data_IF_250156446811
#
_entry.id   IF_250156446811
#
_cell.length_a   1.000
_cell.length_b   1.000
_cell.length_c   1.000
_cell.angle_alpha   90.00
_cell.angle_beta   90.00
_cell.angle_gamma   90.00
#
_symmetry.space_group_name_H-M   'P 1'
#
loop_
_entity.id
_entity.type
_entity.pdbx_description
1 polymer ?
#
# COMPACT_ATOMS: atom_id res chain seq x y z
N UNK A 1 -22.17 2.73 -13.75
CA UNK A 1 -20.69 2.93 -13.52
C UNK A 1 -20.79 3.70 -12.70
N UNK A 2 -21.00 4.53 -11.80
CA UNK A 2 -20.74 4.90 -10.39
C UNK A 2 -20.84 3.97 -9.62
N UNK A 3 -21.73 3.48 -9.23
CA UNK A 3 -21.63 1.98 -7.97
C UNK A 3 -19.90 1.46 -8.31
N UNK A 4 -19.74 0.93 -9.26
CA UNK A 4 -18.70 0.12 -9.11
C UNK A 4 -17.23 1.02 -8.58
N UNK A 5 -17.50 2.15 -9.31
CA UNK A 5 -16.52 3.24 -9.27
C UNK A 5 -15.91 3.54 -7.54
N UNK A 6 -17.18 3.47 -6.77
CA UNK A 6 -17.80 3.88 -5.41
C UNK A 6 -16.73 2.89 -4.88
N UNK A 7 -17.05 1.27 -4.87
CA UNK A 7 -16.88 0.42 -4.40
C UNK A 7 -15.19 -0.01 -4.09
N UNK A 8 -14.70 0.72 -5.80
CA UNK A 8 -13.35 0.37 -6.22
C UNK A 8 -12.27 1.39 -5.04
N UNK A 9 -13.05 2.32 -5.30
CA UNK A 9 -12.34 4.01 -4.67
C UNK A 9 -12.04 3.38 -2.77
N UNK A 10 -13.59 2.98 -2.57
CA UNK A 10 -13.52 2.75 -0.83
C UNK A 10 -12.88 1.62 -0.55
N UNK A 11 -12.82 0.18 -1.57
CA UNK A 11 -11.82 -0.41 -1.67
C UNK A 11 -10.33 0.00 -1.53
N UNK A 12 -9.92 0.75 -2.19
CA UNK A 12 -8.50 1.22 -2.48
C UNK A 12 -8.36 1.64 -0.76
N UNK A 13 -9.16 2.93 -1.04
CA UNK A 13 -8.95 3.72 0.69
C UNK A 13 -8.45 2.46 1.63
N UNK A 14 -9.35 1.71 1.98
CA UNK A 14 -9.61 1.13 2.98
C UNK A 14 -8.10 -0.12 3.06
N UNK A 15 -7.79 -0.97 1.45
CA UNK A 15 -6.64 -1.80 2.15
C UNK A 15 -5.63 -0.93 1.82
N UNK A 16 -5.46 0.31 1.35
CA UNK A 16 -3.87 1.21 1.61
C UNK A 16 -3.84 1.56 2.95
N UNK A 17 -5.02 2.24 2.99
CA UNK A 17 -5.03 2.67 4.75
C UNK A 17 -4.60 1.65 6.09
N UNK A 18 -5.58 0.27 5.76
CA UNK A 18 -5.13 -0.82 6.62
C UNK A 18 -3.52 -1.09 6.46
N UNK A 19 -3.25 -1.25 5.06
CA UNK A 19 -1.45 -1.44 5.28
C UNK A 19 -0.93 -1.02 5.99
N UNK A 20 -0.97 0.52 5.83
CA UNK A 20 -0.11 1.75 6.20
C UNK A 20 -0.35 1.48 7.17
N UNK A 21 -1.55 1.40 7.97
CA UNK A 21 -1.75 1.40 9.48
C UNK A 21 -0.66 -0.25 10.46
N UNK A 22 -0.86 -0.87 9.25
CA UNK A 22 -0.42 -2.17 9.84
C UNK A 22 1.08 -2.56 10.04
N UNK A 23 1.72 -1.67 8.71
CA UNK A 23 2.72 -1.69 8.57
C UNK A 23 3.54 -0.65 9.66
N UNK A 24 3.03 0.71 10.01
CA UNK A 24 3.58 1.54 10.87
C UNK A 24 3.15 0.44 12.43
N UNK A 25 2.26 0.13 12.40
CA UNK A 25 2.18 -0.52 13.49
C UNK A 25 3.23 -1.37 14.14
N UNK A 26 3.67 -2.60 13.12
CA UNK A 26 5.06 -3.26 13.29
C UNK A 26 6.26 -2.77 13.25
N UNK A 27 6.18 -1.65 12.52
CA UNK A 27 7.64 -1.06 12.32
C UNK A 27 7.79 -0.14 13.92
N UNK A 28 7.02 0.26 14.60
CA UNK A 28 7.10 0.75 15.73
C UNK A 28 6.70 0.18 16.85
N UNK A 29 6.35 -0.64 16.94
CA UNK A 29 6.80 -2.05 17.80
C UNK A 29 8.06 -2.66 17.63
N UNK A 30 8.71 -2.80 16.33
CA UNK A 30 10.20 -3.13 16.56
C UNK A 30 11.06 -2.17 16.83
N UNK A 31 10.96 -0.63 16.75
CA UNK A 31 12.02 0.54 16.84
C UNK A 31 11.74 0.45 18.79
N UNK A 32 10.25 0.17 19.46
CA UNK A 32 10.23 -0.03 20.90
C UNK A 32 10.99 -0.75 21.14
N UNK A 33 10.99 -2.62 20.56
CA UNK A 33 11.80 -3.16 21.34
C UNK A 33 13.01 -3.37 20.67
N UNK A 34 13.52 -2.84 20.21
CA UNK A 34 15.02 -2.34 19.62
C UNK A 34 15.10 -3.91 18.56
N UNK A 35 14.25 -4.53 18.15
CA UNK A 35 14.60 -5.52 17.41
C UNK A 35 14.56 -5.30 15.38
N UNK A 36 14.81 -5.62 14.90
CA UNK A 36 15.19 -5.70 13.43
C UNK A 36 13.62 -6.51 12.37
N UNK A 37 13.26 -5.57 11.61
CA UNK A 37 12.13 -6.29 10.91
C UNK A 37 12.93 -6.71 9.84
N UNK A 38 12.48 -8.35 9.52
CA UNK A 38 12.63 -8.96 7.96
C UNK A 38 12.02 -8.80 7.52
N UNK A 39 12.13 -8.14 6.08
CA UNK A 39 11.01 -8.60 5.30
C UNK A 39 12.54 -7.99 3.93
N UNK A 40 12.12 -8.86 3.72
CA UNK A 40 13.10 -9.73 2.76
C UNK A 40 12.87 -9.03 0.93
N UNK A 41 11.49 -8.78 1.21
CA UNK A 41 10.90 -8.01 0.05
C UNK A 41 11.07 -6.63 -0.22
N UNK A 42 12.06 -5.57 0.64
CA UNK A 42 12.61 -4.53 -0.03
C UNK A 42 13.72 -4.07 0.14
N UNK A 43 14.32 -3.42 -0.42
CA UNK A 43 15.69 -3.47 -0.22
C UNK A 43 16.57 -3.04 0.90
N UNK A 44 15.57 -2.39 1.94
CA UNK A 44 16.46 -2.16 3.44
C UNK A 44 16.69 -3.04 4.19
N UNK A 45 17.24 -3.54 5.01
CA UNK A 45 17.16 -4.17 6.06
C UNK A 45 17.54 -3.79 7.25
N UNK A 46 17.30 -3.89 8.91
CA UNK A 46 17.73 -3.31 9.91
C UNK A 46 17.12 -2.68 10.14
N UNK A 47 17.64 -1.31 10.87
CA UNK A 47 16.90 -0.58 11.73
C UNK A 47 16.22 0.34 10.61
N UNK A 48 17.42 0.51 9.78
CA UNK A 48 16.34 1.47 8.50
C UNK A 48 15.17 1.17 7.75
N UNK A 49 15.53 -0.34 7.92
CA UNK A 49 13.75 -0.88 6.77
C UNK A 49 12.46 -0.50 7.49
N UNK A 50 13.11 -0.61 9.23
CA UNK A 50 11.74 -0.19 10.48
C UNK A 50 11.18 1.08 10.54
N UNK A 51 12.66 1.92 10.14
CA UNK A 51 12.34 3.90 9.53
C UNK A 51 11.60 4.11 8.68
N UNK A 52 11.85 3.18 7.47
CA UNK A 52 11.16 3.59 6.09
C UNK A 52 9.73 3.17 6.02
N UNK A 53 9.51 1.64 6.93
CA UNK A 53 8.11 1.16 6.81
C UNK A 53 7.33 2.26 8.34
N UNK A 54 8.15 2.88 9.17
CA UNK A 54 7.32 3.43 10.07
C UNK A 54 7.18 5.20 8.95
N UNK A 55 7.82 5.57 8.59
CA UNK A 55 7.92 6.17 7.63
C UNK A 55 6.92 6.53 6.69
N UNK A 56 7.05 5.53 5.89
CA UNK A 56 5.98 5.24 4.49
C UNK A 56 4.73 4.76 5.47
N UNK A 57 4.36 3.82 6.37
CA UNK A 57 3.28 3.95 6.82
C UNK A 57 2.57 5.43 7.47
N UNK A 58 3.11 5.77 7.56
CA UNK A 58 2.62 7.48 8.24
C UNK A 58 2.43 8.07 6.89
N UNK A 59 3.03 8.03 5.90
CA UNK A 59 2.70 8.74 4.73
C UNK A 59 1.53 8.17 3.69
N UNK A 60 1.46 6.77 3.52
CA UNK A 60 0.64 6.18 3.10
C UNK A 60 -0.82 6.83 3.66
N UNK A 61 -0.42 6.32 5.33
CA UNK A 61 -1.83 6.98 5.78
C UNK A 61 -2.00 8.42 5.53
N UNK A 62 -1.69 9.39 5.54
CA UNK A 62 -1.77 10.65 5.32
C UNK A 62 -2.27 10.84 3.59
N UNK A 63 -1.89 9.93 3.23
CA UNK A 63 -2.11 10.28 1.74
C UNK A 63 -3.47 9.65 1.58
N UNK A 64 -3.99 8.78 2.09
CA UNK A 64 -5.26 8.25 2.16
C UNK A 64 -6.27 9.13 2.50
N UNK A 65 -6.04 9.96 3.83
CA UNK A 65 -7.21 10.78 4.25
C UNK A 65 -7.06 11.57 3.35
N UNK A 66 -6.04 12.66 3.01
CA UNK A 66 -6.20 13.65 1.89
C UNK A 66 -7.24 13.28 1.04
N UNK A 67 -6.50 11.87 0.48
CA UNK A 67 -7.70 11.62 -0.64
C UNK A 67 -9.00 11.36 -0.59
N UNK A 68 -9.50 10.78 0.48
CA UNK A 68 -10.32 10.47 1.53
C UNK A 68 -10.97 12.35 0.83
N UNK A 69 -10.92 13.34 1.45
CA UNK A 69 -10.49 14.37 1.79
C UNK A 69 -11.10 15.18 0.16
N UNK A 70 -10.67 14.88 -0.76
CA UNK A 70 -10.51 14.95 -1.95
C UNK A 70 -9.33 15.50 -2.78
N UNK A 71 -8.48 15.53 -1.41
CA UNK A 71 -7.14 16.50 -2.33
C UNK A 71 -6.04 15.65 -2.47
N UNK A 72 -4.89 16.01 -3.30
CA UNK A 72 -3.60 14.82 -3.74
C UNK A 72 -3.96 13.56 -3.93
N UNK A 73 -5.40 13.35 -4.78
CA UNK A 73 -5.61 11.86 -5.49
C UNK A 73 -4.39 11.69 -6.45
N UNK A 74 -3.89 12.23 -7.27
CA UNK A 74 -2.50 11.60 -8.02
C UNK A 74 -1.82 11.09 -7.53
N UNK A 75 -1.30 11.85 -5.90
CA UNK A 75 -0.18 11.82 -5.41
C UNK A 75 -0.95 10.10 -4.49
N UNK A 76 -1.55 9.80 -4.15
CA UNK A 76 -2.57 8.63 -3.65
C UNK A 76 -2.35 7.84 -4.76
N UNK A 77 -2.67 8.06 -5.68
CA UNK A 77 -2.25 6.82 -7.09
C UNK A 77 -0.79 6.70 -7.43
N UNK A 78 0.16 7.53 -6.83
CA UNK A 78 1.54 7.21 -7.24
C UNK A 78 1.76 6.27 -6.29
N UNK A 79 1.42 6.59 -4.87
CA UNK A 79 1.76 5.67 -3.90
C UNK A 79 1.37 4.69 -3.68
N UNK A 80 0.07 4.39 -4.39
CA UNK A 80 -0.27 2.63 -4.61
C UNK A 80 0.26 2.08 -5.70
N UNK A 81 1.04 2.92 -6.95
CA UNK A 81 1.39 2.30 -8.00
C UNK A 81 3.37 1.76 -6.82
N UNK A 82 3.25 3.09 -6.23
CA UNK A 82 4.81 2.72 -5.20
C UNK A 82 4.98 1.07 -4.25
N UNK A 83 3.87 1.34 -3.63
CA UNK A 83 3.49 -0.03 -2.57
C UNK A 83 3.45 -1.12 -3.89
N UNK A 84 2.82 -1.48 -4.73
CA UNK A 84 2.59 -2.68 -5.79
C UNK A 84 3.93 -2.77 -6.44
N UNK A 85 4.75 -1.97 -6.96
CA UNK A 85 5.92 -2.20 -7.37
C UNK A 85 7.15 -2.75 -6.41
N UNK A 86 6.93 -2.44 -5.16
CA UNK A 86 7.79 -3.01 -3.88
C UNK A 86 7.24 -3.98 -4.09
N UNK A 87 6.01 -4.46 -3.86
CA UNK A 87 5.31 -5.50 -3.60
C UNK A 87 5.77 -7.19 -4.71
N UNK A 88 5.54 -6.64 -5.86
CA UNK A 88 6.31 -7.52 -7.55
C UNK A 88 7.69 -7.59 -7.12
N UNK A 89 8.40 -6.70 -7.07
CA UNK A 89 9.64 -6.57 -6.34
C UNK A 89 10.28 -7.84 -5.59
N UNK A 90 9.58 -7.59 -4.45
CA UNK A 90 10.02 -8.20 -3.24
C UNK A 90 9.66 -9.55 -3.89
N UNK A 91 8.30 -10.07 -3.93
CA UNK A 91 7.84 -11.37 -3.82
C UNK A 91 8.13 -12.19 -5.81
N UNK A 92 8.63 -11.29 -6.48
CA UNK A 92 8.81 -11.62 -7.87
C UNK A 92 9.75 -12.20 -8.44
N UNK A 93 10.33 -10.93 -7.80
CA UNK A 93 12.37 -10.93 -8.43
C UNK A 93 12.93 -11.00 -7.13
N UNK A 94 13.01 -11.35 -6.43
CA UNK A 94 13.70 -10.96 -4.42
C UNK A 94 13.72 -13.08 -4.48
N UNK A 95 13.37 -13.83 -5.59
CA UNK A 95 13.75 -15.28 -5.21
C UNK A 95 12.93 -15.83 -3.83
N UNK A 96 11.52 -14.98 -3.55
CA UNK A 96 11.07 -15.12 -2.24
C UNK A 96 10.65 -16.74 -2.14
N UNK A 97 10.77 -17.95 -1.65
CA UNK A 97 9.94 -19.29 -1.69
C UNK A 97 9.21 -18.56 -0.57
N UNK A 98 7.98 -19.10 -0.99
CA UNK A 98 6.86 -18.94 -0.37
C UNK A 98 6.80 -20.13 -0.11
N UNK A 99 6.53 -20.58 1.25
CA UNK A 99 6.15 -21.72 2.31
C UNK A 99 4.51 -21.73 1.90
N UNK A 100 3.96 -22.93 1.36
CA UNK A 100 2.66 -23.29 1.16
C UNK A 100 1.39 -22.36 1.87
N UNK A 101 1.71 -22.49 3.28
CA UNK A 101 0.87 -21.72 3.88
C UNK A 101 0.75 -19.66 4.02
N UNK A 102 2.21 -19.36 3.39
CA UNK A 102 2.29 -17.85 3.07
C UNK A 102 1.75 -17.50 2.19
N UNK A 103 2.40 -18.54 0.69
CA UNK A 103 2.02 -17.99 -0.58
C UNK A 103 0.46 -17.77 -0.47
N UNK A 104 -0.64 -17.94 0.23
CA UNK A 104 -1.65 -17.37 -0.18
C UNK A 104 -2.10 -16.15 0.41
N UNK A 105 -1.42 -15.63 1.42
CA UNK A 105 -2.04 -14.58 2.19
C UNK A 105 -1.05 -13.96 1.07
N UNK A 106 0.32 -13.80 0.60
CA UNK A 106 0.86 -13.02 0.06
C UNK A 106 0.00 -12.53 -1.21
N UNK A 107 -0.49 -13.65 -2.06
CA UNK A 107 -1.19 -13.72 -3.48
C UNK A 107 -2.64 -12.68 -3.18
N UNK A 108 -2.88 -12.83 -2.05
CA UNK A 108 -4.25 -11.86 -1.61
C UNK A 108 -3.94 -10.81 -1.35
N UNK A 109 -2.51 -10.77 -0.67
CA UNK A 109 -1.91 -9.32 -0.74
C UNK A 109 -1.87 -8.31 -1.69
N UNK A 110 -1.13 -9.01 -3.01
CA UNK A 110 -0.40 -8.66 -4.37
C UNK A 110 -2.13 -8.49 -5.35
N UNK A 111 -2.73 -8.99 -5.56
CA UNK A 111 -4.43 -8.75 -5.53
C UNK A 111 -4.97 -7.83 -5.15
N UNK A 112 -5.21 -7.82 -3.51
CA UNK A 112 -5.50 -6.01 -2.75
C UNK A 112 -4.67 -5.39 -3.52
N UNK A 113 -2.92 -4.93 -3.53
CA UNK A 113 -2.36 -4.09 -4.54
C UNK A 113 -3.03 -3.59 -5.51
N UNK A 114 -3.03 -4.62 -6.52
CA UNK A 114 -3.64 -4.54 -7.56
C UNK A 114 -5.17 -3.81 -7.76
N UNK A 115 -5.89 -4.02 -7.21
CA UNK A 115 -7.25 -3.90 -6.74
C UNK A 115 -7.14 -2.35 -6.35
N UNK A 116 -6.30 -1.85 -5.31
CA UNK A 116 -5.78 -0.91 -4.91
C UNK A 116 -5.75 0.30 -5.62
N UNK A 117 -4.69 -0.57 -7.23
CA UNK A 117 -4.49 0.82 -7.54
C UNK A 117 -5.07 1.03 -8.82
N UNK A 118 -5.91 0.08 -9.42
CA UNK A 118 -7.08 0.23 -10.16
C UNK A 118 -8.18 1.20 -9.70
N UNK A 119 -8.34 1.12 -8.45
CA UNK A 119 -9.21 1.91 -7.26
C UNK A 119 -8.63 3.62 -7.29
N UNK A 120 -7.55 3.75 -7.47
CA UNK A 120 -6.57 4.92 -7.18
C UNK A 120 -6.75 5.49 -8.66
N UNK A 121 -6.61 4.93 -9.57
CA UNK A 121 -6.77 5.29 -11.06
C UNK A 121 -7.65 5.60 -11.47
N UNK A 122 -9.29 4.98 -11.39
CA UNK A 122 -10.41 5.28 -11.10
C UNK A 122 -10.78 6.60 -10.85
N UNK A 123 -10.04 7.08 -9.36
CA UNK A 123 -10.46 8.12 -8.88
C UNK A 123 -9.82 9.55 -9.31
N UNK A 124 -8.47 8.95 -10.01
CA UNK A 124 -7.69 10.53 -10.83
C UNK A 124 -8.69 10.41 -12.16
N UNK A 125 -9.17 9.56 -12.78
CA UNK A 125 -9.76 9.65 -14.36
C UNK A 125 -10.97 10.33 -14.34
N UNK A 126 -12.18 9.40 -13.38
CA UNK A 126 -13.33 9.63 -13.54
C UNK A 126 -14.12 11.22 -12.89
N UNK A 127 -13.05 11.82 -12.84
CA UNK A 127 -13.47 13.60 -12.46
C UNK A 127 -12.73 14.80 -13.92
N UNK A 128 -12.59 13.93 -14.75
CA UNK A 128 -12.51 15.19 -16.04
C UNK A 128 -13.96 14.91 -16.38
N UNK A 129 -14.88 14.66 -16.14
CA UNK A 129 -16.49 14.89 -16.36
C UNK A 129 -17.24 16.17 -15.87
N UNK A 130 -16.41 16.37 -14.69
CA UNK A 130 -17.45 17.56 -13.79
C UNK A 130 -17.03 19.06 -14.44
N UNK A 131 -16.25 19.05 -14.58
CA UNK A 131 -15.46 20.61 -15.04
C UNK A 131 -15.99 21.27 -16.88
N UNK A 132 -16.87 20.68 -17.20
CA UNK A 132 -17.28 21.64 -18.59
C UNK A 132 -18.95 21.57 -18.27
#
# INVERSE_FOLDING_TARGET
MGAVRFIMSAFSYLFEGLLALFLAAIAGVALVSGSSLHLDMLPWTGSTLNFVLLLGGLLGLALALLAILGKLRPLFFVWTLAVLVFMIRGYIFNGYHFDPATAKTAGYLMLGGLLGLVGGWMQMFGRSERRF
#
